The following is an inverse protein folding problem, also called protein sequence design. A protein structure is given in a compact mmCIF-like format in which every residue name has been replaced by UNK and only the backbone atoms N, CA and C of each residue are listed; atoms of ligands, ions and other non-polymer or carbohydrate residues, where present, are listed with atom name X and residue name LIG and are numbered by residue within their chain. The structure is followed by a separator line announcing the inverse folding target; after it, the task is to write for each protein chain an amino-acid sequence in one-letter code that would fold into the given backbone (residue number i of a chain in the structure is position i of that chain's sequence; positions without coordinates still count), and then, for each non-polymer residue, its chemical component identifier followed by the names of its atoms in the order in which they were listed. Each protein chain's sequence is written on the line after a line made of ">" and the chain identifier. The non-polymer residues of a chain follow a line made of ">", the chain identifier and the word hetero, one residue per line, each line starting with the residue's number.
data_IF_379451948536
#
_entry.id   IF_379451948536
#
_cell.length_a   1.000
_cell.length_b   1.000
_cell.length_c   1.000
_cell.angle_alpha   90.00
_cell.angle_beta   90.00
_cell.angle_gamma   90.00
#
_symmetry.space_group_name_H-M   'P 1'
#
loop_
_entity.id
_entity.type
_entity.pdbx_description
1 polymer ?
#
# COMPACT_ATOMS: atom_id res chain seq x y z
N UNK A 1 -13.43 9.27 -42.90
CA UNK A 1 -11.67 8.98 -42.28
C UNK A 1 -11.96 8.23 -40.71
N UNK A 2 -11.74 6.82 -41.05
CA UNK A 2 -11.65 6.17 -39.67
C UNK A 2 -10.45 7.05 -38.93
N UNK A 3 -10.57 7.10 -37.83
CA UNK A 3 -8.97 7.01 -37.04
C UNK A 3 -8.99 5.46 -36.16
N UNK A 4 -7.71 5.24 -36.13
CA UNK A 4 -7.16 4.35 -35.68
C UNK A 4 -7.10 4.60 -34.28
N UNK A 5 -7.21 3.73 -32.96
CA UNK A 5 -7.19 3.61 -31.90
C UNK A 5 -5.81 3.57 -31.21
N UNK A 6 -4.56 4.14 -31.93
CA UNK A 6 -3.35 3.59 -32.15
C UNK A 6 -2.57 5.22 -30.85
N UNK A 7 -3.40 5.85 -30.60
CA UNK A 7 -2.30 7.01 -29.91
C UNK A 7 -3.07 7.73 -28.16
N UNK A 8 -3.65 6.44 -27.71
CA UNK A 8 -3.49 6.60 -26.17
C UNK A 8 -2.13 6.62 -25.64
N UNK A 9 -1.33 7.55 -24.59
CA UNK A 9 -0.08 8.03 -24.51
C UNK A 9 0.44 6.84 -23.57
N UNK A 10 1.26 5.93 -24.14
CA UNK A 10 2.03 5.11 -23.81
C UNK A 10 2.61 5.07 -21.74
N UNK A 11 2.23 6.46 -21.49
CA UNK A 11 1.98 6.81 -20.13
C UNK A 11 0.83 6.19 -19.25
N UNK A 12 -0.21 5.71 -20.07
CA UNK A 12 -1.30 5.30 -19.18
C UNK A 12 -1.31 3.22 -18.75
N UNK A 13 -0.55 2.88 -19.87
CA UNK A 13 -0.25 1.23 -19.93
C UNK A 13 0.74 1.09 -19.24
N UNK A 14 1.41 1.98 -18.17
CA UNK A 14 2.40 1.44 -17.11
C UNK A 14 1.41 1.71 -16.02
N UNK A 15 0.72 1.98 -15.81
CA UNK A 15 0.06 2.50 -14.53
C UNK A 15 -0.29 0.61 -13.89
N UNK A 16 -0.84 -0.29 -14.69
CA UNK A 16 -1.15 -1.37 -13.85
C UNK A 16 -0.33 -2.49 -14.03
N UNK A 17 0.99 -2.04 -14.09
CA UNK A 17 1.88 -2.97 -14.00
C UNK A 17 3.42 -2.32 -13.20
N UNK A 18 3.20 -1.24 -12.03
CA UNK A 18 3.85 -1.12 -11.19
C UNK A 18 3.34 -1.30 -9.24
N UNK A 19 2.20 -2.08 -9.97
CA UNK A 19 0.93 -2.41 -8.81
C UNK A 19 1.95 -3.20 -7.55
N UNK A 20 3.26 -3.67 -7.45
CA UNK A 20 3.48 -4.80 -6.33
C UNK A 20 4.30 -4.33 -5.63
N UNK A 21 5.05 -3.09 -5.57
CA UNK A 21 6.19 -2.06 -4.88
C UNK A 21 5.51 -0.81 -4.64
N UNK A 22 4.54 -0.52 -4.87
CA UNK A 22 3.88 0.90 -4.97
C UNK A 22 2.74 0.91 -3.40
N UNK A 23 2.05 -0.35 -3.59
CA UNK A 23 0.44 -0.91 -3.03
C UNK A 23 0.83 -0.27 -1.30
N UNK A 24 1.76 -0.82 -0.49
CA UNK A 24 2.12 -0.81 0.53
C UNK A 24 1.62 0.61 1.48
N UNK A 25 1.74 1.83 1.06
CA UNK A 25 2.64 2.99 1.60
C UNK A 25 1.70 3.94 0.81
N UNK A 26 0.44 3.61 -0.25
CA UNK A 26 -0.32 4.71 -0.55
C UNK A 26 -1.88 3.62 -0.01
N UNK A 27 -2.24 4.71 0.68
CA UNK A 27 -3.87 4.37 0.04
C UNK A 27 -4.37 4.53 -0.92
N UNK A 28 -4.66 4.08 -1.77
CA UNK A 28 -5.01 4.38 -3.37
C UNK A 28 -5.56 5.33 -3.81
N UNK A 29 -6.49 6.11 -2.73
CA UNK A 29 -7.67 7.30 -3.61
C UNK A 29 -6.52 8.31 -3.79
N UNK A 30 -5.72 8.92 -2.61
CA UNK A 30 -4.44 9.91 -2.73
C UNK A 30 -3.51 9.96 -3.93
N UNK A 31 -2.88 8.68 -4.77
CA UNK A 31 -2.25 8.13 -5.71
C UNK A 31 -3.19 8.91 -6.85
N UNK A 32 -4.27 8.05 -6.83
CA UNK A 32 -4.99 8.19 -7.74
C UNK A 32 -5.47 9.53 -8.16
N UNK A 33 -5.83 10.41 -7.32
CA UNK A 33 -6.39 11.60 -7.32
C UNK A 33 -4.68 12.47 -7.50
N UNK A 34 -3.61 12.38 -7.06
CA UNK A 34 -2.83 13.55 -7.75
C UNK A 34 -2.14 12.99 -8.88
N UNK A 35 -2.55 11.86 -9.38
CA UNK A 35 -1.78 11.61 -11.08
C UNK A 35 -3.10 12.27 -11.74
N UNK A 36 -4.35 11.93 -11.60
CA UNK A 36 -5.54 12.42 -12.26
C UNK A 36 -5.26 14.08 -12.66
N UNK A 37 -5.31 14.27 -11.32
CA UNK A 37 -4.99 16.35 -11.58
C UNK A 37 -3.98 16.38 -11.70
N UNK A 38 -2.73 15.88 -11.77
CA UNK A 38 -1.98 16.00 -12.64
C UNK A 38 -1.53 16.28 -14.17
N UNK A 39 -2.77 14.85 -14.87
CA UNK A 39 -2.91 15.18 -15.61
C UNK A 39 -3.67 16.21 -16.54
N UNK A 40 -5.03 16.24 -15.66
CA UNK A 40 -5.96 16.87 -15.83
C UNK A 40 -5.50 18.56 -16.19
N UNK A 41 -5.08 19.27 -15.18
CA UNK A 41 -4.56 20.30 -14.94
C UNK A 41 -3.33 20.94 -15.42
N UNK A 42 -2.31 19.54 -15.86
CA UNK A 42 -0.79 19.78 -17.19
C UNK A 42 -1.40 21.36 -17.69
N UNK A 43 0.04 22.44 -17.90
CA UNK A 43 0.11 22.97 -18.97
C UNK A 43 0.37 21.88 -20.43
N UNK A 44 -0.39 21.89 -21.28
CA UNK A 44 -0.06 20.66 -22.56
C UNK A 44 0.92 21.97 -23.95
N UNK A 45 0.87 23.28 -22.86
CA UNK A 45 1.92 24.05 -24.30
C UNK A 45 3.89 23.69 -23.91
N UNK A 46 3.81 23.29 -22.78
CA UNK A 46 5.40 22.95 -22.17
C UNK A 46 5.57 21.62 -22.72
N UNK A 47 6.69 20.85 -23.43
CA UNK A 47 6.70 19.56 -22.91
C UNK A 47 7.42 18.54 -21.83
N UNK A 48 7.69 19.41 -21.42
CA UNK A 48 8.34 19.22 -19.97
C UNK A 48 6.86 17.76 -18.90
N UNK A 49 7.84 17.05 -18.40
CA UNK A 49 6.43 15.59 -18.42
C UNK A 49 6.51 15.59 -16.97
N UNK A 50 4.88 15.15 -16.35
CA UNK A 50 5.01 14.91 -14.91
C UNK A 50 6.37 14.50 -14.42
N UNK A 51 6.35 14.66 -13.33
CA UNK A 51 7.31 13.50 -12.32
C UNK A 51 6.92 13.49 -11.31
N UNK A 52 7.36 11.75 -10.92
CA UNK A 52 6.77 11.58 -9.85
C UNK A 52 8.27 11.64 -9.00
N UNK A 53 8.42 11.68 -7.89
CA UNK A 53 9.67 11.71 -7.73
C UNK A 53 9.28 10.99 -5.93
N UNK A 54 9.82 9.48 -6.00
CA UNK A 54 9.58 8.88 -4.44
C UNK A 54 10.86 8.46 -3.27
N UNK A 55 10.62 8.95 -2.59
CA UNK A 55 11.39 9.50 -1.34
C UNK A 55 11.33 8.30 -0.02
N UNK A 56 11.94 8.61 0.68
CA UNK A 56 11.93 7.82 1.81
C UNK A 56 10.67 7.86 2.63
N UNK A 57 10.59 9.49 2.68
CA UNK A 57 9.70 9.97 3.95
C UNK A 57 8.29 10.62 3.11
N UNK A 58 8.49 10.75 1.98
CA UNK A 58 7.64 11.39 0.76
C UNK A 58 7.12 11.24 -0.66
N UNK A 59 5.88 11.22 -1.23
CA UNK A 59 6.15 11.38 -2.75
C UNK A 59 5.65 12.89 -3.20
N UNK A 60 6.47 13.27 -4.14
CA UNK A 60 6.36 14.39 -4.54
C UNK A 60 5.82 14.27 -6.23
N UNK A 61 4.55 14.47 -6.45
CA UNK A 61 3.75 14.32 -7.89
C UNK A 61 4.28 16.34 -8.41
N UNK A 62 4.89 16.20 -9.49
CA UNK A 62 5.39 17.66 -9.74
C UNK A 62 4.65 17.69 -11.38
N UNK A 63 4.10 18.70 -11.65
CA UNK A 63 3.05 19.05 -12.81
C UNK A 63 3.85 20.16 -13.34
N UNK A 64 3.99 20.32 -14.93
CA UNK A 64 4.10 21.38 -15.59
C UNK A 64 2.69 22.42 -15.54
N UNK A 65 3.31 23.88 -15.50
CA UNK A 65 2.27 24.62 -15.43
C UNK A 65 2.22 24.94 -13.65
N UNK A 66 2.03 26.32 -13.27
CA UNK A 66 1.60 26.79 -12.26
C UNK A 66 0.02 26.48 -12.18
N UNK A 67 -0.51 27.52 -10.84
CA UNK A 67 -1.95 27.76 -11.00
C UNK A 67 -2.54 28.81 -11.82
N UNK A 68 -3.21 28.74 -12.04
CA UNK A 68 -4.12 30.50 -12.85
C UNK A 68 -4.50 31.25 -12.13
N UNK A 69 -3.71 32.31 -12.70
CA UNK A 69 -4.39 33.91 -12.04
C UNK A 69 -5.41 33.64 -11.34
N UNK A 70 -6.77 32.87 -11.48
CA UNK A 70 -7.70 32.97 -10.77
C UNK A 70 -7.73 32.28 -9.53
N UNK A 71 -6.88 31.25 -9.52
CA UNK A 71 -6.58 30.26 -8.41
C UNK A 71 -5.31 30.82 -7.54
N UNK A 72 -5.33 30.55 -6.11
CA UNK A 72 -4.52 30.12 -4.90
C UNK A 72 -4.40 28.90 -4.68
N UNK A 73 -3.36 28.34 -3.90
CA UNK A 73 -3.24 27.09 -3.09
C UNK A 73 -4.50 27.31 -1.53
N UNK A 74 -4.47 27.55 -1.32
CA UNK A 74 -6.20 28.30 -0.56
C UNK A 74 -7.13 28.12 -1.25
N UNK A 75 -7.55 28.42 -2.09
CA UNK A 75 -8.86 28.54 -3.00
C UNK A 75 -8.91 26.69 -3.37
N UNK A 76 -7.68 26.48 -3.70
CA UNK A 76 -8.10 25.04 -4.06
C UNK A 76 -8.65 24.03 -3.73
N UNK A 77 -7.85 24.46 -1.90
CA UNK A 77 -8.12 23.78 -0.58
C UNK A 77 -9.67 23.81 -0.54
N UNK A 78 -9.97 24.44 -0.33
CA UNK A 78 -11.71 25.05 -0.37
C UNK A 78 -12.64 24.33 -1.71
N UNK A 79 -12.22 23.56 -2.95
CA UNK A 79 -12.47 23.20 -4.18
C UNK A 79 -12.72 23.90 -4.93
N UNK A 80 -12.34 25.51 -5.14
CA UNK A 80 -12.02 26.08 -6.20
C UNK A 80 -11.35 25.62 -7.71
N UNK A 81 -11.81 25.69 -8.45
CA UNK A 81 -11.52 24.71 -9.60
C UNK A 81 -11.57 25.76 -11.07
N UNK A 82 -10.89 26.03 -12.05
CA UNK A 82 -10.72 26.64 -13.42
C UNK A 82 -9.93 25.52 -13.84
N UNK A 83 -10.94 25.10 -14.95
CA UNK A 83 -10.50 24.31 -16.44
C UNK A 83 -9.76 24.82 -17.32
N UNK A 84 -8.37 24.49 -17.70
CA UNK A 84 -7.61 24.83 -18.52
C UNK A 84 -7.98 24.91 -19.74
N UNK A 85 -8.36 23.17 -19.42
CA UNK A 85 -8.64 22.87 -20.88
C UNK A 85 -10.04 21.70 -20.74
N UNK A 86 -11.56 22.65 -20.94
CA UNK A 86 -12.52 21.67 -20.94
C UNK A 86 -12.88 20.52 -21.64
N UNK A 87 -12.36 20.37 -22.70
CA UNK A 87 -12.28 19.48 -23.50
C UNK A 87 -11.91 18.14 -23.22
N UNK A 88 -10.25 18.22 -22.22
CA UNK A 88 -9.75 17.22 -21.90
C UNK A 88 -10.79 16.70 -20.21
N UNK A 89 -11.17 17.64 -19.46
CA UNK A 89 -11.81 17.82 -18.13
C UNK A 89 -13.11 16.74 -18.48
N UNK A 90 -13.61 16.83 -19.76
CA UNK A 90 -14.88 15.95 -20.27
C UNK A 90 -14.81 14.93 -20.69
N UNK A 91 -13.53 14.45 -21.16
CA UNK A 91 -13.25 13.11 -21.47
C UNK A 91 -12.44 12.57 -19.99
N UNK A 92 -11.93 13.27 -19.63
CA UNK A 92 -11.20 12.61 -18.14
C UNK A 92 -12.06 12.07 -17.13
N UNK A 93 -13.54 12.33 -17.18
CA UNK A 93 -14.50 11.95 -16.13
C UNK A 93 -14.88 10.63 -16.23
N UNK A 94 -14.89 10.12 -17.60
CA UNK A 94 -15.46 8.73 -17.91
C UNK A 94 -14.20 7.85 -18.22
N UNK A 95 -12.88 8.37 -17.99
CA UNK A 95 -11.68 7.62 -18.01
C UNK A 95 -10.70 7.37 -17.00
N UNK A 96 -10.75 8.60 -15.92
CA UNK A 96 -9.62 8.61 -15.41
C UNK A 96 -11.12 8.16 -13.54
N UNK A 97 -10.04 7.45 -12.94
CA UNK A 97 -10.85 7.45 -11.13
C UNK A 97 -11.19 8.80 -10.78
N UNK A 98 -12.31 9.44 -11.81
CA UNK A 98 -12.17 10.93 -11.17
C UNK A 98 -13.76 10.82 -10.69
N UNK A 99 -14.02 12.22 -9.17
CA UNK A 99 -14.69 11.70 -8.64
C UNK A 99 -15.93 13.27 -8.59
N UNK A 100 -15.73 14.16 -9.56
CA UNK A 100 -16.17 15.48 -9.74
C UNK A 100 -15.27 16.74 -10.00
N UNK A 101 -15.07 17.57 -10.41
CA UNK A 101 -14.78 18.37 -10.25
C UNK A 101 -14.51 19.65 -9.03
N UNK A 102 -13.32 19.96 -8.30
CA UNK A 102 -12.59 20.54 -7.51
C UNK A 102 -13.51 19.96 -6.09
N UNK A 103 -13.33 18.14 -6.02
CA UNK A 103 -13.31 17.67 -4.66
C UNK A 103 -12.28 16.60 -4.21
N UNK A 104 -11.18 16.48 -5.46
CA UNK A 104 -9.88 15.58 -5.50
C UNK A 104 -9.46 16.22 -4.18
N UNK A 105 -8.80 17.74 -4.44
CA UNK A 105 -7.74 18.11 -3.32
C UNK A 105 -8.54 18.28 -1.70
N UNK A 106 -9.56 19.24 -1.63
CA UNK A 106 -10.64 18.75 -0.18
C UNK A 106 -10.69 17.43 -0.03
N UNK A 107 -11.03 16.44 -0.69
CA UNK A 107 -11.12 14.50 0.11
C UNK A 107 -9.35 14.58 0.06
N UNK A 108 -8.57 14.67 -0.46
CA UNK A 108 -7.44 14.28 0.00
C UNK A 108 -6.75 14.87 0.94
N UNK A 109 -6.96 15.86 1.33
CA UNK A 109 -6.42 17.32 2.26
C UNK A 109 -7.42 16.53 3.33
N UNK A 110 -8.71 16.09 3.81
CA UNK A 110 -9.61 14.94 4.47
C UNK A 110 -8.64 14.16 5.18
N UNK A 111 -8.56 13.21 4.20
CA UNK A 111 -7.94 11.89 4.43
C UNK A 111 -6.46 11.80 5.00
N UNK A 112 -5.71 13.48 4.60
CA UNK A 112 -4.06 13.09 4.71
C UNK A 112 -3.81 14.71 4.68
N UNK A 113 -4.53 15.00 5.96
CA UNK A 113 -4.18 16.55 6.39
C UNK A 113 -2.77 17.48 6.13
N UNK A 114 -2.02 16.80 6.24
CA UNK A 114 -0.36 16.86 5.80
C UNK A 114 -0.07 16.91 4.81
N UNK A 115 -0.78 16.99 3.58
CA UNK A 115 -0.33 17.36 2.17
C UNK A 115 -0.18 19.02 2.30
N UNK A 116 1.15 18.85 1.49
CA UNK A 116 1.85 19.80 1.04
C UNK A 116 1.27 20.57 -0.82
N UNK A 117 0.90 21.41 -1.33
CA UNK A 117 0.07 22.05 -2.23
C UNK A 117 0.92 23.21 -2.18
N UNK A 118 1.91 23.20 -3.20
CA UNK A 118 3.08 24.13 -4.10
C UNK A 118 3.31 24.49 -4.72
N UNK A 119 2.98 26.18 -5.06
CA UNK A 119 2.71 27.08 -6.59
C UNK A 119 4.14 27.40 -7.02
N UNK A 120 4.52 26.86 -7.79
CA UNK A 120 5.80 27.72 -7.69
C UNK A 120 6.11 28.33 -9.23
N UNK A 121 5.58 29.83 -8.94
CA UNK A 121 5.66 30.41 -10.34
C UNK A 121 6.80 30.42 -10.86
N UNK A 122 7.61 30.55 -10.79
CA UNK A 122 9.00 30.83 -11.19
C UNK A 122 9.73 30.03 -11.98
N UNK A 123 9.11 28.21 -11.55
CA UNK A 123 10.00 27.41 -12.15
C UNK A 123 8.66 26.88 -13.16
N UNK A 124 7.66 27.03 -13.40
CA UNK A 124 6.03 27.29 -14.14
C UNK A 124 5.95 25.80 -13.47
N UNK A 125 5.84 25.58 -12.37
CA UNK A 125 5.08 24.15 -12.07
C UNK A 125 3.98 24.10 -10.39
N UNK A 126 3.49 23.11 -10.58
CA UNK A 126 2.58 23.11 -9.10
C UNK A 126 3.32 21.59 -8.57
N UNK A 127 3.27 21.55 -7.46
CA UNK A 127 3.83 20.25 -6.81
C UNK A 127 3.23 19.78 -5.81
N UNK A 128 2.62 18.57 -5.57
CA UNK A 128 1.97 18.09 -4.81
C UNK A 128 2.79 16.95 -3.90
N UNK A 129 2.84 17.06 -2.87
CA UNK A 129 3.78 16.95 -1.73
C UNK A 129 2.92 15.64 -0.49
N UNK A 130 2.93 14.07 -0.73
CA UNK A 130 2.30 13.25 0.12
C UNK A 130 3.34 13.19 1.10
N UNK A 131 3.22 13.43 2.42
CA UNK A 131 4.05 12.60 3.20
C UNK A 131 3.81 11.30 3.55
N UNK A 132 4.70 10.56 3.38
CA UNK A 132 4.75 8.92 3.71
C UNK A 132 5.02 9.06 5.55
N UNK A 133 3.34 7.95 5.90
CA UNK A 133 3.96 7.68 7.12
C UNK A 133 4.77 6.95 7.02
N UNK A 134 5.91 6.67 7.32
CA UNK A 134 6.70 5.74 7.72
C UNK A 134 6.21 4.74 8.94
N UNK A 135 5.81 3.70 8.95
CA UNK A 135 5.04 2.44 10.02
C UNK A 135 7.05 2.46 10.25
N UNK A 136 7.36 2.50 11.67
CA UNK A 136 8.86 2.73 11.97
C UNK A 136 9.10 1.23 11.16
N UNK A 137 10.31 1.02 10.58
CA UNK A 137 10.91 -0.18 9.72
C UNK A 137 12.03 -0.51 11.11
N UNK A 138 11.28 -0.91 12.09
CA UNK A 138 11.88 -1.70 13.06
C UNK A 138 11.16 -3.03 12.48
N UNK A 139 11.57 -4.10 12.99
CA UNK A 139 11.69 -5.70 12.74
C UNK A 139 10.12 -6.19 13.18
N UNK A 140 9.20 -5.77 12.13
CA UNK A 140 7.48 -5.99 12.41
C UNK A 140 7.49 -7.44 13.66
N UNK A 141 7.00 -6.96 15.35
CA UNK A 141 5.74 -8.09 15.11
C UNK A 141 4.74 -6.92 15.19
N UNK A 142 3.64 -7.55 14.88
CA UNK A 142 1.83 -7.32 15.01
C UNK A 142 1.24 -6.86 13.93
N UNK A 143 0.42 -7.61 12.92
CA UNK A 143 -0.25 -8.40 12.96
C UNK A 143 -0.83 -8.63 14.27
N UNK A 144 -1.62 -8.41 15.08
CA UNK A 144 -2.44 -9.04 15.80
C UNK A 144 -2.94 -10.52 15.35
N UNK A 145 -2.52 -11.81 14.98
CA UNK A 145 -2.65 -12.85 14.56
C UNK A 145 -4.39 -12.77 15.47
N UNK A 146 -5.52 -12.70 14.85
CA UNK A 146 -6.32 -13.06 14.66
C UNK A 146 -6.26 -14.75 15.26
N UNK A 147 -5.73 -15.63 16.08
CA UNK A 147 -4.88 -16.87 16.50
C UNK A 147 -6.84 -17.68 15.89
N UNK A 148 -6.47 -18.15 14.84
CA UNK A 148 -7.40 -19.56 14.11
C UNK A 148 -7.63 -20.43 15.36
N UNK A 149 -8.67 -20.82 15.60
CA UNK A 149 -8.39 -22.21 16.85
C UNK A 149 -7.40 -22.81 16.60
N UNK A 150 -7.00 -23.21 15.24
CA UNK A 150 -6.29 -24.47 14.66
C UNK A 150 -5.18 -23.98 15.40
N UNK A 151 -4.15 -23.13 15.79
CA UNK A 151 -3.08 -22.01 16.20
C UNK A 151 -2.69 -22.37 17.65
N UNK A 152 -4.34 -22.15 18.20
CA UNK A 152 -4.29 -22.19 19.81
C UNK A 152 -4.29 -23.54 20.09
N UNK A 153 -4.92 -24.37 19.40
CA UNK A 153 -4.82 -25.72 19.83
C UNK A 153 -3.53 -26.41 19.63
N UNK A 154 -2.21 -25.48 18.67
CA UNK A 154 -1.14 -26.31 18.20
C UNK A 154 -0.14 -25.95 19.53
N UNK A 155 -0.64 -24.55 20.41
CA UNK A 155 0.26 -23.91 20.95
C UNK A 155 -0.66 -24.94 22.51
N UNK A 156 -1.56 -25.38 22.54
CA UNK A 156 -2.15 -26.11 23.88
C UNK A 156 -1.31 -27.14 23.54
N UNK A 157 -0.80 -27.50 22.47
CA UNK A 157 -0.52 -29.12 22.18
C UNK A 157 0.91 -29.28 23.22
N UNK A 158 1.77 -28.45 22.04
CA UNK A 158 3.26 -28.38 22.34
C UNK A 158 3.59 -28.38 23.63
N UNK A 159 4.64 -29.64 24.01
CA UNK A 159 5.13 -29.20 25.43
C UNK A 159 6.88 -29.74 24.90
N UNK A 160 7.39 -28.85 25.03
CA UNK A 160 8.95 -28.90 24.80
C UNK A 160 9.11 -28.89 23.59
N UNK A 161 10.19 -29.51 23.22
CA UNK A 161 10.91 -29.76 21.80
C UNK A 161 10.15 -30.76 21.60
N UNK A 162 9.24 -30.76 20.30
CA UNK A 162 8.56 -31.94 20.05
C UNK A 162 8.72 -31.93 17.82
N UNK A 163 8.81 -33.38 17.21
CA UNK A 163 9.11 -32.90 15.78
C UNK A 163 7.47 -33.03 15.48
N UNK A 164 7.51 -32.54 14.09
CA UNK A 164 6.24 -32.38 13.33
C UNK A 164 5.48 -33.74 13.88
N UNK A 165 5.91 -34.92 13.90
CA UNK A 165 5.02 -35.87 13.78
C UNK A 165 4.65 -36.31 14.97
N UNK A 166 5.21 -36.09 16.42
CA UNK A 166 4.71 -35.89 17.84
C UNK A 166 3.03 -34.87 17.84
N UNK A 167 3.55 -33.21 17.32
CA UNK A 167 2.51 -32.48 17.39
C UNK A 167 1.56 -33.06 16.66
N UNK A 168 1.57 -34.00 15.30
CA UNK A 168 0.02 -34.31 14.33
C UNK A 168 -0.22 -35.29 15.62
N UNK A 169 0.60 -36.39 16.12
CA UNK A 169 -0.26 -37.13 16.90
C UNK A 169 -0.87 -36.56 17.84
N UNK A 170 -0.39 -35.48 18.65
CA UNK A 170 -1.11 -34.75 19.86
C UNK A 170 -2.42 -34.23 19.56
N UNK A 171 -2.57 -33.80 18.34
CA UNK A 171 -3.54 -33.16 17.64
C UNK A 171 -4.73 -34.03 17.13
N UNK A 172 -4.13 -35.38 17.40
CA UNK A 172 -4.90 -36.26 16.09
C UNK A 172 -4.93 -36.32 14.84
N UNK A 173 -3.84 -35.54 13.89
CA UNK A 173 -4.53 -34.95 12.87
C UNK A 173 -3.65 -36.09 12.02
N UNK A 174 -4.14 -36.55 10.70
CA UNK A 174 -2.72 -37.65 9.70
C UNK A 174 -2.72 -36.65 8.24
N UNK A 175 -3.49 -35.67 8.23
CA UNK A 175 -3.04 -35.04 6.50
C UNK A 175 -1.78 -33.92 7.09
N UNK A 176 -0.64 -34.32 6.85
CA UNK A 176 0.86 -33.80 6.70
C UNK A 176 0.85 -32.28 6.07
N UNK A 177 0.10 -32.28 5.12
CA UNK A 177 -0.47 -30.91 4.21
C UNK A 177 -1.06 -30.00 4.65
N UNK A 178 -2.04 -30.45 5.19
CA UNK A 178 -3.29 -29.62 6.12
C UNK A 178 -2.25 -29.33 7.28
N UNK A 179 -2.01 -29.40 8.53
CA UNK A 179 -0.94 -29.62 9.38
C UNK A 179 0.24 -28.34 8.64
N UNK A 180 0.97 -28.41 7.46
CA UNK A 180 1.74 -27.21 7.35
C UNK A 180 1.22 -25.62 7.30
N UNK A 181 -0.09 -26.06 6.61
CA UNK A 181 -0.76 -24.98 5.84
C UNK A 181 -1.63 -24.28 7.27
N UNK A 182 -2.28 -24.55 7.77
CA UNK A 182 -3.53 -24.56 8.73
C UNK A 182 -2.48 -24.10 10.22
N UNK A 183 -1.64 -24.86 10.92
CA UNK A 183 -1.11 -25.04 11.97
C UNK A 183 0.13 -24.36 12.16
N UNK A 184 1.07 -25.06 11.50
CA UNK A 184 2.61 -24.87 11.38
C UNK A 184 2.70 -23.72 11.10
N UNK A 185 2.83 -23.66 9.68
CA UNK A 185 3.11 -22.03 9.06
C UNK A 185 2.52 -20.68 10.07
N UNK A 186 1.40 -20.89 9.82
CA UNK A 186 0.54 -19.66 10.59
C UNK A 186 1.45 -19.16 11.78
N UNK A 187 1.61 -20.30 12.73
CA UNK A 187 2.42 -20.25 14.36
C UNK A 187 3.98 -20.24 14.02
N UNK A 188 4.62 -20.16 13.26
CA UNK A 188 6.04 -20.03 12.70
C UNK A 188 5.97 -18.01 12.40
N UNK A 189 5.11 -17.87 11.51
CA UNK A 189 4.77 -16.39 10.70
C UNK A 189 4.58 -15.53 11.61
N UNK A 190 3.98 -16.17 12.75
CA UNK A 190 3.40 -15.35 13.62
C UNK A 190 4.25 -15.11 15.45
N UNK A 191 5.63 -15.72 14.93
CA UNK A 191 6.71 -15.69 16.37
C UNK A 191 5.84 -16.81 17.10
N UNK A 192 5.09 -17.41 17.08
CA UNK A 192 4.42 -18.08 17.96
C UNK A 192 4.86 -19.00 18.75
N UNK A 193 5.57 -19.97 17.80
CA UNK A 193 6.40 -21.36 18.10
C UNK A 193 8.15 -20.81 17.12
N UNK A 194 8.79 -21.56 17.31
CA UNK A 194 10.18 -21.21 16.61
C UNK A 194 10.85 -23.06 16.57
N UNK A 195 11.54 -22.77 15.70
CA UNK A 195 12.33 -23.93 14.91
C UNK A 195 13.79 -24.24 16.24
N UNK A 196 14.01 -25.50 16.23
CA UNK A 196 15.55 -25.83 17.18
C UNK A 196 16.59 -25.74 15.66
N UNK A 197 16.50 -26.03 14.77
CA UNK A 197 17.57 -25.84 13.56
C UNK A 197 17.15 -24.86 12.49
N UNK A 198 17.28 -23.38 12.76
CA UNK A 198 16.35 -22.71 11.65
C UNK A 198 17.53 -22.44 10.39
N UNK A 199 18.51 -22.92 10.48
CA UNK A 199 19.60 -23.10 9.50
C UNK A 199 19.40 -24.09 8.44
N UNK A 200 18.77 -24.99 8.96
CA UNK A 200 17.97 -26.32 7.96
C UNK A 200 16.85 -26.68 8.02
N UNK A 201 16.36 -26.09 7.67
CA UNK A 201 14.28 -26.02 7.69
C UNK A 201 13.89 -27.68 7.14
N UNK A 202 14.38 -28.21 6.75
CA UNK A 202 14.17 -29.57 5.76
C UNK A 202 15.00 -30.86 6.96
N UNK A 203 15.38 -30.62 8.05
CA UNK A 203 16.49 -30.93 8.72
C UNK A 203 15.45 -32.41 9.55
N UNK A 204 15.98 -33.82 9.12
CA UNK A 204 15.59 -34.32 9.82
C UNK A 204 14.95 -34.71 11.14
N UNK A 205 16.11 -33.75 12.01
CA UNK A 205 16.10 -33.85 13.20
C UNK A 205 15.57 -32.39 13.74
N UNK A 206 14.45 -31.91 13.00
CA UNK A 206 13.69 -30.61 12.72
C UNK A 206 12.73 -30.65 14.21
N UNK A 207 12.75 -29.94 15.11
CA UNK A 207 11.28 -29.96 16.13
C UNK A 207 11.15 -28.44 16.26
N UNK A 208 10.13 -28.20 16.97
CA UNK A 208 9.39 -26.65 17.23
C UNK A 208 9.32 -27.18 18.61
N UNK A 209 9.08 -26.05 19.06
CA UNK A 209 9.14 -25.19 20.60
C UNK A 209 8.44 -24.41 20.64
N UNK A 210 7.28 -24.10 21.79
CA UNK A 210 6.80 -22.39 22.04
C UNK A 210 7.41 -21.40 22.76
N UNK A 211 7.36 -20.07 21.88
CA UNK A 211 7.67 -18.83 22.32
C UNK A 211 7.33 -18.28 23.45
N UNK A 212 8.07 -17.36 23.94
CA UNK A 212 7.60 -16.41 24.84
C UNK A 212 6.46 -15.61 24.34
N UNK A 213 5.97 -15.34 23.38
CA UNK A 213 5.00 -14.29 22.52
C UNK A 213 3.65 -15.42 22.47
N UNK A 214 4.35 -17.23 22.20
CA UNK A 214 3.39 -18.05 22.18
C UNK A 214 2.56 -18.51 23.77
N UNK A 215 3.09 -18.14 24.48
CA UNK A 215 3.13 -18.79 25.88
C UNK A 215 2.07 -17.72 26.47
N UNK A 216 2.66 -16.13 26.52
CA UNK A 216 1.70 -14.99 26.72
C UNK A 216 -0.06 -14.86 25.98
N UNK A 217 0.56 -15.40 24.97
CA UNK A 217 -0.82 -15.90 24.31
C UNK A 217 -1.72 -16.76 24.80
N UNK A 218 -0.99 -17.92 24.86
CA UNK A 218 -2.17 -18.81 25.63
C UNK A 218 -3.09 -18.82 26.91
N UNK A 219 -1.98 -17.88 27.81
CA UNK A 219 -2.15 -17.47 28.93
C UNK A 219 -3.28 -16.63 29.02
N UNK A 220 -3.32 -16.01 27.78
CA UNK A 220 -4.87 -14.80 27.72
C UNK A 220 -6.07 -15.30 27.36
N UNK A 221 -6.06 -16.82 26.86
CA UNK A 221 -6.94 -17.30 26.26
C UNK A 221 -7.91 -18.32 27.10
N UNK A 222 -6.82 -18.24 28.72
CA UNK A 222 -7.65 -18.83 30.02
C UNK A 222 -7.58 -18.41 30.76
#
# INVERSE_FOLDING_TARGET
>A
MRWSLASIPRQLLRFRSMQPLLVRSWKCDSADMTMAGALIHRDYFTSASIRLMVFADRVETISPGHLPDSLSTEAIRHGATNRRNPTLTEHAVHILPYRGLGTGIPRALHDWPTIELLDEITSNQFKVVVPRIQEPDGPTPQVTPQVTPQVGDLLAAIRGDQTRTELMDALRLNDRKHFRVAYLQPALDAGLIAMTIPAKPNSRLQKYRITEQGQTLLAQQY
#
